data_IF_651514980262
#
_entry.id   IF_651514980262
#
_cell.length_a   1.000
_cell.length_b   1.000
_cell.length_c   1.000
_cell.angle_alpha   90.00
_cell.angle_beta   90.00
_cell.angle_gamma   90.00
#
_symmetry.space_group_name_H-M   'P 1'
#
loop_
_entity.id
_entity.type
_entity.pdbx_description
1 polymer ?
#
# COMPACT_ATOMS: atom_id res chain seq x y z
N UNK A 1 7.38 14.09 -6.91
CA UNK A 1 7.92 13.32 -5.80
C UNK A 1 8.02 11.98 -5.82
N UNK A 2 9.34 11.35 -5.75
CA UNK A 2 9.10 9.67 -5.50
C UNK A 2 7.98 9.11 -4.24
N UNK A 3 7.11 8.40 -4.54
CA UNK A 3 6.54 7.93 -3.60
C UNK A 3 7.31 6.95 -2.65
N UNK A 4 8.39 6.47 -3.47
CA UNK A 4 9.15 5.43 -2.74
C UNK A 4 10.20 5.88 -2.13
N UNK A 5 10.89 6.99 -2.14
CA UNK A 5 11.69 7.78 -1.24
C UNK A 5 10.95 8.38 -0.20
N UNK A 6 9.98 9.00 -0.55
CA UNK A 6 9.62 9.45 1.17
C UNK A 6 8.81 8.15 2.24
N UNK A 7 8.46 6.94 1.62
CA UNK A 7 7.92 6.01 2.36
C UNK A 7 9.31 5.32 3.07
N UNK A 8 10.77 5.57 2.44
CA UNK A 8 11.87 5.12 2.96
C UNK A 8 12.15 5.90 4.05
N UNK A 9 12.22 7.41 3.36
CA UNK A 9 12.62 7.97 4.41
C UNK A 9 11.64 7.96 5.78
N UNK A 10 10.40 7.99 5.57
CA UNK A 10 9.07 7.60 6.84
C UNK A 10 9.55 6.63 7.83
N UNK A 11 10.20 5.13 7.49
CA UNK A 11 10.06 4.05 7.79
C UNK A 11 11.41 4.73 8.61
N UNK A 12 12.64 5.13 8.35
CA UNK A 12 14.31 5.34 8.82
C UNK A 12 14.01 6.60 9.41
N UNK A 13 13.06 7.19 9.89
CA UNK A 13 12.47 8.25 11.08
C UNK A 13 12.41 7.72 12.46
N UNK A 14 11.64 6.31 11.96
CA UNK A 14 11.35 5.65 13.27
C UNK A 14 12.44 5.13 13.95
N UNK A 15 13.26 4.67 13.25
CA UNK A 15 14.87 3.80 14.21
C UNK A 15 14.66 3.72 15.21
N UNK A 16 15.14 5.07 15.72
CA UNK A 16 15.59 5.56 17.26
C UNK A 16 14.69 4.89 18.15
N UNK A 17 13.32 4.93 17.93
CA UNK A 17 12.13 4.65 18.88
C UNK A 17 12.11 3.11 19.03
N UNK A 18 11.88 2.55 17.74
CA UNK A 18 12.98 0.88 17.77
C UNK A 18 13.75 0.72 18.81
N UNK A 19 14.76 1.36 18.04
CA UNK A 19 16.26 0.47 19.02
C UNK A 19 15.63 0.42 20.35
N UNK A 20 15.36 1.86 20.86
CA UNK A 20 14.61 2.28 22.58
C UNK A 20 13.98 1.45 23.34
N UNK A 21 12.61 1.56 22.50
CA UNK A 21 11.95 0.17 23.27
C UNK A 21 12.46 -1.41 22.92
N UNK A 22 12.70 -1.88 21.96
CA UNK A 22 13.07 -3.47 21.76
C UNK A 22 14.49 -3.50 22.93
N UNK A 23 15.17 -2.58 22.68
CA UNK A 23 16.56 -2.74 23.47
C UNK A 23 16.55 -2.39 24.73
N UNK A 24 16.25 -1.46 25.05
CA UNK A 24 16.21 -0.39 26.09
C UNK A 24 14.77 -0.50 26.95
N UNK A 25 13.96 -1.72 26.82
CA UNK A 25 12.55 -1.24 27.10
C UNK A 25 12.09 -0.18 27.49
N UNK A 26 12.03 0.68 26.71
CA UNK A 26 11.51 1.93 27.21
C UNK A 26 10.33 2.58 26.84
N UNK A 27 9.21 2.32 27.72
CA UNK A 27 7.89 2.07 27.52
C UNK A 27 7.18 3.31 26.53
N UNK A 28 7.53 4.72 26.72
CA UNK A 28 7.44 6.13 26.19
C UNK A 28 7.49 5.98 24.50
N UNK A 29 8.98 5.18 24.36
CA UNK A 29 9.18 4.92 22.95
C UNK A 29 8.13 3.66 22.57
N UNK A 30 7.80 2.74 22.98
CA UNK A 30 6.76 1.61 22.41
C UNK A 30 5.46 2.73 22.42
N UNK A 31 5.03 3.55 23.27
CA UNK A 31 3.67 5.02 22.46
C UNK A 31 4.01 5.71 21.08
N UNK A 32 5.55 6.27 20.79
CA UNK A 32 5.89 6.57 19.78
C UNK A 32 5.74 5.67 18.55
N UNK A 33 6.50 4.33 18.68
CA UNK A 33 6.48 3.37 17.74
C UNK A 33 5.05 2.68 17.36
N UNK A 34 4.36 2.92 18.15
CA UNK A 34 2.83 2.29 18.11
C UNK A 34 2.09 3.91 17.00
N UNK A 35 2.60 5.00 17.58
CA UNK A 35 1.50 6.30 16.62
C UNK A 35 2.67 5.95 15.15
N UNK A 36 3.90 5.57 15.20
CA UNK A 36 4.44 5.54 13.85
C UNK A 36 3.85 4.53 12.57
N UNK A 37 3.62 3.25 13.39
CA UNK A 37 2.85 2.63 12.88
C UNK A 37 0.97 2.70 12.16
N UNK A 38 0.88 3.71 13.08
CA UNK A 38 -0.13 4.16 12.20
C UNK A 38 -0.10 5.22 11.53
N UNK A 39 1.04 6.33 11.59
CA UNK A 39 1.19 6.93 10.23
C UNK A 39 1.84 5.84 9.15
N UNK A 40 2.66 5.09 9.39
CA UNK A 40 3.26 3.94 8.06
C UNK A 40 1.98 3.48 7.41
N UNK A 41 0.61 3.07 7.54
CA UNK A 41 -0.30 2.27 7.88
C UNK A 41 -1.64 3.40 7.04
N UNK A 42 -1.11 4.72 7.25
CA UNK A 42 -2.03 5.97 6.47
C UNK A 42 -0.84 6.02 5.05
N UNK A 43 0.04 6.00 4.98
CA UNK A 43 1.07 6.53 3.92
C UNK A 43 0.79 5.28 3.12
N UNK A 44 0.60 3.95 3.62
CA UNK A 44 0.40 2.82 2.37
C UNK A 44 -0.35 2.60 1.77
N UNK A 45 -1.89 3.24 2.49
CA UNK A 45 -3.11 3.57 2.59
C UNK A 45 -3.26 4.35 1.26
N UNK A 46 -2.87 5.62 1.13
CA UNK A 46 -2.62 7.08 0.17
C UNK A 46 -2.14 5.78 -0.95
N UNK A 47 -0.82 5.88 -0.65
CA UNK A 47 -0.35 5.10 -2.08
C UNK A 47 -1.34 3.82 -2.93
N UNK A 48 -1.57 3.31 -2.28
CA UNK A 48 -2.62 2.01 -2.97
C UNK A 48 -3.37 2.49 -3.53
N UNK A 49 -3.76 3.65 -2.78
CA UNK A 49 -5.16 4.43 -3.34
C UNK A 49 -4.74 5.03 -4.41
N UNK A 50 -3.35 5.57 -4.93
CA UNK A 50 -2.94 6.38 -5.73
C UNK A 50 -2.88 5.33 -6.93
N UNK A 51 -2.02 4.25 -6.57
CA UNK A 51 -1.99 3.40 -7.78
C UNK A 51 -3.53 2.85 -8.27
N UNK A 52 -4.40 2.60 -7.42
CA UNK A 52 -5.56 2.01 -7.69
C UNK A 52 -6.34 2.99 -8.64
N UNK A 53 -6.20 4.38 -8.15
CA UNK A 53 -6.70 5.79 -9.36
C UNK A 53 -6.32 5.63 -10.46
N UNK A 54 -4.80 5.61 -10.56
CA UNK A 54 -3.82 5.61 -11.85
C UNK A 54 -4.11 4.21 -13.04
N UNK A 55 -4.50 2.98 -12.23
CA UNK A 55 -4.86 2.22 -12.88
C UNK A 55 -6.38 2.31 -13.92
N UNK A 56 -6.64 3.08 -12.92
CA UNK A 56 -8.55 3.56 -13.94
C UNK A 56 -8.31 4.45 -15.01
N UNK A 57 -7.05 5.26 -15.04
CA UNK A 57 -6.73 6.11 -16.10
C UNK A 57 -5.93 5.54 -17.16
N UNK A 58 -5.46 4.73 -16.99
CA UNK A 58 -4.37 3.92 -17.44
C UNK A 58 -5.55 3.18 -18.60
N UNK A 59 -5.52 3.15 -20.34
CA UNK A 59 -6.03 2.57 -20.94
C UNK A 59 -5.87 1.34 -20.68
N UNK A 60 -6.91 0.21 -20.28
CA UNK A 60 -6.50 -0.95 -20.46
C UNK A 60 -6.09 -1.44 -21.52
N UNK A 61 -5.19 -2.30 -21.29
CA UNK A 61 -4.78 -3.27 -22.83
C UNK A 61 -5.62 -4.08 -23.17
N UNK A 62 -5.83 -3.98 -24.83
CA UNK A 62 -6.66 -4.49 -25.46
C UNK A 62 -7.07 -6.06 -24.90
N UNK A 63 -6.16 -6.60 -24.41
CA UNK A 63 -6.16 -8.03 -23.86
C UNK A 63 -7.16 -8.54 -22.76
N UNK A 64 -6.99 -7.27 -21.66
CA UNK A 64 -7.88 -7.80 -20.30
C UNK A 64 -9.17 -7.00 -20.82
N UNK A 65 -9.79 -6.61 -21.62
CA UNK A 65 -11.15 -6.23 -22.12
C UNK A 65 -12.05 -7.29 -22.92
N UNK A 66 -10.87 -8.12 -23.85
CA UNK A 66 -11.53 -9.30 -24.48
C UNK A 66 -11.46 -10.79 -23.49
N UNK A 67 -10.79 -11.02 -22.11
CA UNK A 67 -11.28 -11.78 -21.34
C UNK A 67 -12.04 -11.88 -20.24
N UNK A 68 -12.43 -10.52 -20.21
CA UNK A 68 -13.56 -9.82 -18.99
C UNK A 68 -14.94 -10.01 -19.60
N UNK A 69 -14.97 -9.82 -20.66
CA UNK A 69 -16.06 -9.81 -22.03
C UNK A 69 -16.65 -11.53 -22.18
N UNK A 70 -15.52 -12.06 -22.49
CA UNK A 70 -15.94 -13.79 -22.29
C UNK A 70 -16.36 -14.32 -21.49
N UNK A 71 -15.77 -13.99 -20.21
CA UNK A 71 -16.07 -14.45 -18.96
C UNK A 71 -18.10 -14.09 -18.49
N UNK A 72 -18.14 -12.91 -18.92
CA UNK A 72 -19.62 -11.96 -18.95
C UNK A 72 -20.67 -12.72 -19.46
N UNK A 73 -20.25 -13.41 -20.74
CA UNK A 73 -21.35 -13.77 -21.80
C UNK A 73 -21.81 -15.21 -21.33
N UNK A 74 -23.44 -15.22 -20.74
CA UNK A 74 -23.77 -16.30 -20.24
C UNK A 74 -24.03 -17.64 -21.42
N UNK A 75 -24.04 -16.89 -22.83
CA UNK A 75 -24.26 -17.71 -23.63
C UNK A 75 -23.18 -19.32 -24.42
N UNK A 76 -21.78 -19.08 -23.79
CA UNK A 76 -21.15 -20.17 -23.75
C UNK A 76 -21.13 -21.19 -22.80
N UNK A 77 -21.89 -21.12 -21.93
CA UNK A 77 -22.65 -22.52 -21.67
C UNK A 77 -23.65 -23.35 -22.06
N UNK A 78 -23.25 -24.04 -23.49
CA UNK A 78 -24.20 -25.23 -24.23
C UNK A 78 -23.25 -26.00 -24.60
N UNK A 79 -22.99 -27.19 -23.45
CA UNK A 79 -23.34 -28.04 -23.90
C UNK A 79 -23.23 -29.24 -21.92
#
# INVERSE_FOLDING_TARGET
>A
MNQFQDLLVLVQSFEKDFEKFFESQNKEAGIRVRKHMQILKQKAKSIRDGVQTQKKEFPAKRQDVAIKNRQNNPSTKLT
#
